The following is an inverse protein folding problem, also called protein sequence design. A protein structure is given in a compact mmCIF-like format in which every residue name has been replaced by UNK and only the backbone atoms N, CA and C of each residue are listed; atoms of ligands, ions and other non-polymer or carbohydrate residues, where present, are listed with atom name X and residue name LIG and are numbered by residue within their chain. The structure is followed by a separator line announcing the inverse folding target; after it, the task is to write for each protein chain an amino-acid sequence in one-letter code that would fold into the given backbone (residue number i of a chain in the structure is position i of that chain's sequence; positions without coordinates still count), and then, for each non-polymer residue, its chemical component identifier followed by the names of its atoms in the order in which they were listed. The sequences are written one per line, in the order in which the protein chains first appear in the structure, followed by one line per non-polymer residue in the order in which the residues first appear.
data_IF_169253753573
#
_entry.id   IF_169253753573
#
_cell.length_a   1.000
_cell.length_b   1.000
_cell.length_c   1.000
_cell.angle_alpha   90.00
_cell.angle_beta   90.00
_cell.angle_gamma   90.00
#
_symmetry.space_group_name_H-M   'P 1'
#
loop_
_entity.id
_entity.type
_entity.pdbx_description
1 polymer ?
#
# COMPACT_ATOMS: atom_id res chain seq x y z
N UNK A 1 21.48 31.46 20.06
CA UNK A 1 20.61 30.22 19.65
C UNK A 1 20.97 29.95 18.42
N UNK A 2 21.90 29.20 17.77
CA UNK A 2 22.50 28.82 16.44
C UNK A 2 21.28 28.02 16.01
N UNK A 3 20.31 28.65 14.46
CA UNK A 3 19.96 28.12 13.77
C UNK A 3 20.82 27.13 13.28
N UNK A 4 21.00 25.64 13.49
CA UNK A 4 21.68 24.56 12.71
C UNK A 4 20.52 24.37 11.17
N UNK A 5 20.34 25.20 10.21
CA UNK A 5 20.03 25.20 9.36
C UNK A 5 20.41 24.03 8.37
N UNK A 6 19.58 23.26 8.16
CA UNK A 6 20.42 22.23 7.12
C UNK A 6 20.44 22.31 5.59
N UNK A 7 21.42 22.06 5.51
CA UNK A 7 21.80 22.43 3.80
C UNK A 7 20.71 21.75 2.70
N UNK A 8 20.72 22.49 1.48
CA UNK A 8 19.71 21.84 0.82
C UNK A 8 20.48 20.37 0.42
N UNK A 9 21.05 20.00 0.52
CA UNK A 9 21.97 18.98 -0.30
C UNK A 9 21.37 17.75 1.16
N UNK A 10 21.43 18.09 2.40
CA UNK A 10 21.24 17.22 3.42
C UNK A 10 19.43 17.42 4.04
N UNK A 11 19.03 18.16 3.20
CA UNK A 11 17.27 18.02 2.98
C UNK A 11 16.78 16.69 2.30
N UNK A 12 17.34 16.94 0.64
CA UNK A 12 17.64 15.73 -0.30
C UNK A 12 17.52 15.01 0.23
N UNK A 13 18.41 14.54 0.53
CA UNK A 13 19.14 13.14 1.23
C UNK A 13 18.41 12.58 2.26
N UNK A 14 18.03 13.78 2.94
CA UNK A 14 17.03 12.42 4.01
C UNK A 14 15.45 12.25 3.49
N UNK A 15 14.95 13.32 2.59
CA UNK A 15 13.75 13.44 1.70
C UNK A 15 13.58 11.67 0.93
N UNK A 16 14.31 11.67 0.43
CA UNK A 16 14.96 10.37 -0.41
C UNK A 16 15.00 9.52 0.50
N UNK A 17 15.70 9.70 1.37
CA UNK A 17 15.69 7.91 2.81
C UNK A 17 14.20 8.21 3.09
N UNK A 18 13.50 8.77 3.71
CA UNK A 18 11.99 8.86 3.77
C UNK A 18 11.27 8.27 3.10
N UNK A 19 11.57 8.61 1.82
CA UNK A 19 10.63 8.00 0.45
C UNK A 19 10.99 6.78 0.53
N UNK A 20 12.20 6.29 -0.10
CA UNK A 20 12.78 4.76 0.27
C UNK A 20 11.95 4.02 1.20
N UNK A 21 12.11 4.60 2.16
CA UNK A 21 11.26 3.78 3.73
C UNK A 21 9.98 3.50 3.29
N UNK A 22 9.28 4.42 3.19
CA UNK A 22 8.12 4.46 2.70
C UNK A 22 7.64 3.34 1.51
N UNK A 23 8.26 3.74 -0.09
CA UNK A 23 8.67 2.70 -1.12
C UNK A 23 8.67 1.45 -0.82
N UNK A 24 9.42 0.59 0.11
CA UNK A 24 9.48 -0.57 0.71
C UNK A 24 9.00 -0.75 1.66
N UNK A 25 8.48 -0.16 2.61
CA UNK A 25 7.20 -0.45 3.34
C UNK A 25 6.40 -1.19 2.73
N UNK A 26 5.94 -0.07 1.85
CA UNK A 26 4.33 -0.28 0.99
C UNK A 26 4.17 -1.71 0.24
N UNK A 27 5.18 -1.64 -0.24
CA UNK A 27 5.90 -3.04 -1.50
C UNK A 27 6.02 -4.20 -0.51
N UNK A 28 6.72 -4.15 0.36
CA UNK A 28 6.85 -5.37 1.63
C UNK A 28 5.51 -5.86 1.64
N UNK A 29 4.49 -5.07 1.52
CA UNK A 29 3.18 -5.89 2.20
C UNK A 29 2.21 -6.58 1.02
N UNK A 30 2.51 -6.24 -0.27
CA UNK A 30 1.97 -6.63 -0.86
C UNK A 30 2.01 -8.51 -1.05
N UNK A 31 2.92 -9.01 -1.39
CA UNK A 31 2.80 -10.17 -1.70
C UNK A 31 1.91 -10.60 -0.50
N UNK A 32 2.05 -10.73 0.73
CA UNK A 32 1.15 -11.00 1.93
C UNK A 32 -0.47 -10.95 1.61
N UNK A 33 -0.59 -9.45 1.41
CA UNK A 33 -2.13 -8.88 0.87
C UNK A 33 -2.17 -9.71 -0.60
N UNK A 34 -1.68 -9.51 -1.53
CA UNK A 34 -1.98 -10.81 -2.34
C UNK A 34 -2.51 -11.89 -2.44
N UNK A 35 -1.49 -12.22 -1.38
CA UNK A 35 -2.24 -14.01 -0.91
C UNK A 35 -3.11 -14.46 -0.66
N UNK A 36 -3.17 -13.50 0.86
CA UNK A 36 -4.62 -13.27 1.76
C UNK A 36 -5.72 -13.12 0.52
N UNK A 37 -5.39 -12.14 -0.38
CA UNK A 37 -6.93 -11.92 -0.80
C UNK A 37 -7.80 -13.15 -1.87
N UNK A 38 -6.33 -13.64 -2.40
CA UNK A 38 -6.22 -14.88 -3.39
C UNK A 38 -7.24 -16.25 -2.45
N UNK A 39 -6.35 -16.45 -1.40
CA UNK A 39 -6.73 -17.29 -0.07
C UNK A 39 -8.35 -16.91 -0.07
N UNK A 40 -8.38 -15.95 0.39
CA UNK A 40 -9.71 -15.56 0.85
C UNK A 40 -11.19 -15.86 -0.34
N UNK A 41 -10.67 -15.70 -0.99
CA UNK A 41 -11.47 -15.70 -2.83
C UNK A 41 -11.45 -17.08 -3.30
N UNK A 42 -10.83 -17.86 -2.59
CA UNK A 42 -11.10 -19.58 -3.06
C UNK A 42 -12.36 -20.42 -2.22
N UNK A 43 -13.26 -20.65 -3.11
CA UNK A 43 -14.71 -21.57 -2.37
C UNK A 43 -13.38 -22.42 -1.59
N UNK A 44 -14.09 -22.48 -0.26
CA UNK A 44 -13.87 -24.03 0.67
C UNK A 44 -14.52 -25.13 0.52
N UNK A 45 -13.43 -25.96 -0.41
CA UNK A 45 -13.96 -27.59 -0.44
C UNK A 45 -14.86 -27.88 0.60
N UNK A 46 -15.53 -28.76 0.05
CA UNK A 46 -16.99 -29.18 1.58
C UNK A 46 -16.32 -29.83 2.35
N UNK A 47 -16.21 -29.47 3.26
CA UNK A 47 -16.82 -30.15 4.57
C UNK A 47 -17.97 -29.65 4.88
N UNK A 48 -19.31 -30.48 4.94
CA UNK A 48 -20.78 -30.15 5.07
C UNK A 48 -21.25 -28.94 5.63
N UNK A 49 -21.67 -27.82 4.99
CA UNK A 49 -21.76 -26.76 5.42
C UNK A 49 -23.58 -27.43 6.45
N UNK A 50 -23.04 -28.00 7.38
CA UNK A 50 -24.39 -28.38 8.51
C UNK A 50 -23.87 -27.91 9.79
N UNK A 51 -24.47 -26.61 10.35
CA UNK A 51 -23.87 -26.54 11.45
C UNK A 51 -23.36 -24.96 11.42
N UNK A 52 -24.56 -23.98 11.29
CA UNK A 52 -24.48 -22.22 12.06
C UNK A 52 -22.72 -22.05 12.54
N UNK A 53 -22.99 -20.53 12.24
CA UNK A 53 -22.55 -19.51 12.98
C UNK A 53 -23.31 -17.72 12.42
N UNK A 54 -24.03 -18.18 11.16
CA UNK A 54 -24.68 -16.69 10.63
C UNK A 54 -26.36 -17.93 10.32
N UNK A 55 -27.11 -18.10 10.88
CA UNK A 55 -28.38 -18.37 10.51
C UNK A 55 -28.86 -17.81 8.87
N UNK A 56 -28.98 -18.55 7.88
CA UNK A 56 -29.21 -18.46 6.75
C UNK A 56 -30.48 -16.81 6.66
N UNK A 57 -30.11 -15.88 6.88
CA UNK A 57 -30.58 -14.63 6.26
C UNK A 57 -31.20 -14.75 5.28
N UNK A 58 -31.87 -16.00 5.15
CA UNK A 58 -33.22 -15.77 3.36
C UNK A 58 -34.16 -14.97 3.85
N UNK A 59 -33.59 -13.85 3.01
CA UNK A 59 -34.84 -12.80 2.89
C UNK A 59 -35.01 -13.01 1.30
N UNK A 60 -36.15 -13.60 1.37
CA UNK A 60 -37.41 -14.51 0.20
C UNK A 60 -37.76 -12.52 -0.53
N UNK A 61 -37.57 -12.09 -1.03
CA UNK A 61 -38.15 -10.95 -1.44
C UNK A 61 -37.64 -10.45 -2.82
N UNK A 62 -38.52 -11.19 -3.89
CA UNK A 62 -38.49 -10.52 -5.13
C UNK A 62 -37.15 -10.45 -5.92
N UNK A 63 -37.08 -11.88 -6.94
CA UNK A 63 -35.96 -11.61 -8.11
C UNK A 63 -34.51 -10.95 -8.03
N UNK A 64 -33.62 -11.72 -7.76
CA UNK A 64 -32.80 -11.87 -7.87
C UNK A 64 -31.78 -12.52 -6.80
N UNK A 65 -31.70 -13.76 -7.10
CA UNK A 65 -30.81 -15.14 -5.84
C UNK A 65 -29.48 -14.43 -5.91
N UNK A 66 -28.62 -13.82 -5.57
CA UNK A 66 -27.62 -13.72 -5.21
C UNK A 66 -26.90 -14.41 -3.72
N UNK A 67 -26.25 -15.39 -3.90
CA UNK A 67 -26.14 -15.79 -2.55
C UNK A 67 -24.27 -14.64 -2.14
N UNK A 68 -24.63 -14.56 -0.94
CA UNK A 68 -23.42 -13.47 0.08
C UNK A 68 -22.39 -13.83 -0.50
N UNK A 69 -22.10 -15.42 -0.23
CA UNK A 69 -21.29 -15.73 -0.61
C UNK A 69 -20.33 -15.46 -1.37
N UNK A 70 -20.90 -15.82 -2.79
CA UNK A 70 -20.48 -15.21 -4.06
C UNK A 70 -20.59 -13.89 -4.30
N UNK A 71 -20.97 -13.02 -3.99
CA UNK A 71 -20.95 -11.57 -3.81
C UNK A 71 -19.29 -11.47 -3.23
N UNK A 72 -19.04 -11.75 -1.80
CA UNK A 72 -17.67 -11.86 -1.36
C UNK A 72 -16.74 -11.95 -2.18
N UNK A 73 -16.93 -13.38 -2.64
CA UNK A 73 -15.83 -14.10 -3.77
C UNK A 73 -15.58 -13.32 -5.12
N UNK A 74 -16.45 -12.90 -5.46
CA UNK A 74 -16.16 -11.58 -6.48
C UNK A 74 -15.71 -10.20 -6.31
N UNK A 75 -16.03 -10.20 -5.17
CA UNK A 75 -15.44 -8.64 -4.64
C UNK A 75 -13.56 -8.68 -4.34
N UNK A 76 -13.46 -9.95 -3.58
CA UNK A 76 -12.02 -10.22 -3.32
C UNK A 76 -11.29 -10.58 -4.24
N UNK A 77 -11.68 -11.29 -5.57
CA UNK A 77 -11.16 -11.49 -6.81
C UNK A 77 -10.94 -10.37 -7.51
N UNK A 78 -11.81 -9.03 -7.40
CA UNK A 78 -11.81 -7.92 -8.26
C UNK A 78 -10.22 -7.20 -7.29
N UNK A 79 -10.83 -7.32 -5.87
CA UNK A 79 -9.59 -6.36 -5.29
C UNK A 79 -7.84 -7.08 -5.59
N UNK A 80 -8.31 -8.56 -5.62
CA UNK A 80 -6.44 -8.81 -6.26
C UNK A 80 -6.41 -8.39 -7.39
N UNK A 81 -7.11 -8.76 -8.53
CA UNK A 81 -7.39 -8.17 -9.90
C UNK A 81 -6.58 -6.63 -9.97
N UNK A 82 -7.05 -5.82 -8.64
CA UNK A 82 -6.60 -4.28 -9.33
C UNK A 82 -5.86 -4.09 -8.26
N UNK A 83 -5.18 -4.48 -7.21
CA UNK A 83 -4.12 -4.62 -6.22
C UNK A 83 -3.02 -5.14 -7.73
N UNK A 84 -3.04 -6.46 -7.85
CA UNK A 84 -1.75 -6.63 -9.13
C UNK A 84 -2.19 -5.93 -10.52
N UNK A 85 -2.63 -5.31 -10.86
CA UNK A 85 -2.74 -4.24 -12.21
C UNK A 85 -1.92 -3.32 -11.68
N UNK A 86 -2.39 -2.67 -10.10
CA UNK A 86 -1.56 -1.49 -9.94
C UNK A 86 -0.11 -1.84 -10.17
N UNK A 87 -0.09 -2.76 -8.95
CA UNK A 87 1.86 -3.45 -8.95
C UNK A 87 2.25 -3.37 -10.12
N UNK A 88 1.55 -4.30 -11.27
CA UNK A 88 2.36 -4.30 -12.61
C UNK A 88 2.69 -3.43 -13.43
N UNK A 89 1.44 -2.19 -13.29
CA UNK A 89 1.14 -1.27 -14.00
C UNK A 89 2.74 0.31 -13.66
N UNK A 90 2.72 0.16 -12.42
CA UNK A 90 3.76 0.60 -11.46
C UNK A 90 5.03 -0.31 -12.31
N UNK A 91 5.37 -1.17 -12.04
CA UNK A 91 6.71 -1.77 -12.51
C UNK A 91 7.09 -1.58 -14.09
N UNK A 92 5.83 -1.35 -15.26
CA UNK A 92 5.74 -1.48 -16.46
C UNK A 92 6.33 0.13 -16.92
N UNK A 93 5.70 1.11 -15.83
CA UNK A 93 5.45 2.44 -16.31
C UNK A 93 7.36 2.54 -16.05
N UNK A 94 8.11 2.00 -15.18
CA UNK A 94 9.43 1.84 -14.50
C UNK A 94 10.55 1.51 -15.66
N UNK A 95 10.06 0.12 -16.01
CA UNK A 95 10.93 -0.71 -17.50
C UNK A 95 10.77 0.13 -18.48
N UNK A 96 9.67 1.17 -19.19
CA UNK A 96 8.96 1.78 -20.36
C UNK A 96 10.25 3.00 -20.38
N UNK A 97 9.99 3.74 -19.10
CA UNK A 97 10.89 4.63 -19.15
C UNK A 97 12.36 4.78 -18.57
N UNK A 98 12.54 3.63 -18.08
CA UNK A 98 14.09 3.71 -18.03
C UNK A 98 15.25 2.58 -18.48
N UNK A 99 15.68 2.45 -19.36
CA UNK A 99 16.46 1.44 -20.08
C UNK A 99 17.50 0.68 -19.93
N UNK A 100 17.60 1.74 -18.33
CA UNK A 100 19.20 0.83 -17.82
C UNK A 100 17.76 -0.15 -16.48
N UNK A 101 16.43 -0.49 -16.63
CA UNK A 101 16.24 -1.30 -15.97
C UNK A 101 15.24 -2.64 -16.91
N UNK A 102 15.38 -2.56 -17.93
CA UNK A 102 15.06 -3.80 -18.66
C UNK A 102 16.12 -4.68 -18.47
N UNK A 103 16.69 -4.75 -17.51
CA UNK A 103 17.31 -6.08 -17.72
C UNK A 103 16.96 -6.47 -16.50
N UNK A 104 16.57 -7.86 -16.96
CA UNK A 104 16.21 -8.93 -15.52
C UNK A 104 14.70 -8.36 -14.79
N UNK A 105 13.92 -7.45 -16.24
CA UNK A 105 12.23 -7.24 -15.38
C UNK A 105 11.79 -8.89 -15.11
N UNK A 106 10.54 -8.48 -14.62
CA UNK A 106 9.91 -9.85 -13.97
C UNK A 106 8.73 -10.23 -15.58
N UNK A 107 8.81 -11.02 -15.74
CA UNK A 107 7.68 -11.58 -16.26
C UNK A 107 5.79 -11.08 -16.27
N UNK A 108 5.73 -10.43 -16.36
CA UNK A 108 4.48 -9.93 -15.80
C UNK A 108 3.15 -10.89 -16.70
N UNK A 109 3.52 -11.82 -17.19
CA UNK A 109 2.34 -12.63 -18.22
C UNK A 109 1.27 -13.23 -17.30
N UNK A 110 0.27 -13.57 -17.72
CA UNK A 110 -0.96 -13.76 -16.99
C UNK A 110 -0.52 -15.20 -16.31
N UNK A 111 -1.70 -15.26 -15.37
CA UNK A 111 -1.94 -16.21 -14.37
C UNK A 111 -1.38 -16.22 -12.80
N UNK A 112 -1.27 -15.12 -12.78
CA UNK A 112 -0.23 -14.80 -11.45
C UNK A 112 -1.47 -15.08 -10.18
N UNK A 113 -2.41 -14.74 -10.40
CA UNK A 113 -3.60 -14.90 -9.26
C UNK A 113 -4.00 -15.72 -9.47
N UNK A 114 -3.90 -17.18 -10.33
CA UNK A 114 -4.72 -18.72 -10.16
C UNK A 114 -4.23 -19.49 -8.83
N UNK A 115 -3.44 -18.76 -8.01
CA UNK A 115 -2.95 -19.69 -6.17
C UNK A 115 -2.82 -18.50 -5.69
N UNK A 116 -3.36 -18.42 -4.16
CA UNK A 116 -2.24 -17.85 -3.35
C UNK A 116 -0.52 -18.01 -3.44
N UNK A 117 -0.18 -18.87 -3.73
CA UNK A 117 1.40 -19.08 -3.74
C UNK A 117 1.38 -18.21 -5.18
N UNK A 118 1.63 -18.70 -5.96
CA UNK A 118 1.35 -18.36 -7.32
C UNK A 118 1.76 -16.76 -7.61
N UNK A 119 0.79 -16.23 -6.69
CA UNK A 119 0.24 -14.62 -6.59
C UNK A 119 1.09 -13.84 -5.66
N UNK A 120 1.88 -14.94 -4.64
CA UNK A 120 2.90 -14.42 -3.98
C UNK A 120 4.10 -14.42 -4.27
N UNK A 121 3.94 -15.13 -5.22
CA UNK A 121 5.49 -15.34 -5.83
C UNK A 121 5.62 -14.16 -6.63
N UNK A 122 4.79 -14.20 -7.64
CA UNK A 122 5.04 -13.47 -8.40
C UNK A 122 5.06 -11.65 -7.98
N UNK A 123 4.12 -11.81 -7.04
CA UNK A 123 4.33 -10.16 -6.52
C UNK A 123 5.55 -10.36 -5.66
N UNK A 124 6.51 -11.18 -5.05
CA UNK A 124 7.81 -11.34 -3.95
C UNK A 124 8.41 -10.63 -5.69
N UNK A 125 8.34 -11.28 -6.80
CA UNK A 125 9.89 -11.03 -8.20
C UNK A 125 9.45 -9.33 -8.08
N UNK A 126 8.35 -8.96 -8.71
CA UNK A 126 7.97 -8.18 -9.15
C UNK A 126 8.18 -6.52 -8.08
N UNK A 127 7.93 -6.64 -6.88
CA UNK A 127 8.74 -5.81 -5.79
C UNK A 127 9.88 -6.34 -5.03
N UNK A 128 10.83 -7.15 -5.62
CA UNK A 128 12.02 -7.23 -5.26
C UNK A 128 12.65 -6.77 -5.95
N UNK A 129 12.29 -6.94 -7.79
CA UNK A 129 12.85 -5.85 -8.44
C UNK A 129 12.46 -4.58 -8.83
N UNK A 130 11.54 -3.74 -8.21
CA UNK A 130 11.17 -2.43 -7.73
C UNK A 130 12.03 -1.94 -6.94
N UNK A 131 12.09 -2.61 -5.72
CA UNK A 131 13.04 -2.20 -4.66
C UNK A 131 14.57 -1.77 -4.89
N UNK A 132 14.98 -2.99 -5.92
CA UNK A 132 16.42 -3.30 -6.31
C UNK A 132 16.80 -1.67 -7.37
N UNK A 133 14.92 -1.36 -7.95
CA UNK A 133 15.39 -0.01 -9.01
C UNK A 133 14.52 0.91 -8.25
N UNK A 134 14.72 1.30 -7.03
CA UNK A 134 14.31 2.45 -5.79
C UNK A 134 14.71 3.41 -6.59
N UNK A 135 16.35 3.93 -6.82
CA UNK A 135 16.51 4.85 -7.58
C UNK A 135 16.46 5.52 -8.93
N UNK A 136 16.19 4.55 -9.18
CA UNK A 136 15.34 5.13 -10.69
C UNK A 136 13.89 5.82 -10.73
N UNK A 137 13.48 4.48 -9.96
CA UNK A 137 11.72 4.83 -9.77
C UNK A 137 11.68 5.93 -9.16
N UNK A 138 12.26 6.37 -8.10
CA UNK A 138 12.71 7.70 -7.42
C UNK A 138 12.66 9.55 -8.22
N UNK A 139 13.49 8.86 -9.49
CA UNK A 139 13.70 9.74 -10.17
C UNK A 139 12.85 10.36 -11.41
N UNK A 140 12.07 9.15 -11.09
CA UNK A 140 10.84 9.19 -12.87
C UNK A 140 9.42 9.63 -12.27
N UNK A 141 9.61 10.13 -10.84
CA UNK A 141 8.67 10.70 -10.25
C UNK A 141 7.30 10.22 -9.77
N UNK A 142 6.88 8.89 -10.57
CA UNK A 142 5.38 8.19 -10.54
C UNK A 142 4.55 8.97 -9.25
N UNK A 143 4.52 10.15 -8.72
CA UNK A 143 3.90 10.28 -7.61
C UNK A 143 1.99 9.33 -7.61
N UNK A 144 1.57 9.83 -8.82
CA UNK A 144 0.01 9.72 -8.81
C UNK A 144 -0.15 8.32 -8.87
N UNK A 145 0.96 7.27 -9.99
CA UNK A 145 0.98 5.70 -10.13
C UNK A 145 1.29 5.23 -8.48
N UNK A 146 2.01 5.81 -8.17
CA UNK A 146 2.63 5.40 -6.41
C UNK A 146 1.48 5.79 -5.18
N UNK A 147 1.34 7.04 -5.06
CA UNK A 147 -0.18 7.29 -4.38
C UNK A 147 -1.23 6.68 -4.59
N UNK A 148 -1.67 5.87 -5.73
CA UNK A 148 -2.57 5.43 -5.98
C UNK A 148 -2.15 3.74 -5.41
N UNK A 149 -1.02 3.18 -5.98
CA UNK A 149 -0.61 1.86 -4.85
C UNK A 149 -0.42 1.68 -3.59
N UNK A 150 -0.39 2.87 -3.16
CA UNK A 150 0.38 3.17 -2.19
C UNK A 150 -1.34 2.85 -0.99
N UNK A 151 -2.02 3.90 -1.48
CA UNK A 151 -3.39 3.88 -0.90
C UNK A 151 -4.53 2.61 -0.93
N UNK A 152 -4.51 2.25 -2.10
CA UNK A 152 -4.87 0.34 -2.39
C UNK A 152 -4.14 -0.37 -1.59
N UNK A 153 -2.57 -0.45 -0.91
CA UNK A 153 -2.37 -1.51 -0.11
C UNK A 153 -3.28 -1.38 1.30
N UNK A 154 -2.95 0.36 1.42
CA UNK A 154 -3.30 0.50 3.18
C UNK A 154 -5.49 -0.15 2.66
N UNK A 155 -5.84 0.89 2.35
CA UNK A 155 -7.46 0.36 2.09
C UNK A 155 -7.71 -1.14 2.43
N UNK A 156 -7.19 -2.01 1.49
CA UNK A 156 -7.17 -3.54 1.18
C UNK A 156 -6.82 -4.34 2.60
N UNK A 157 -5.50 -3.56 3.25
CA UNK A 157 -5.51 -4.16 4.50
C UNK A 157 -6.48 -3.95 5.49
N UNK A 158 -6.70 -2.86 5.75
CA UNK A 158 -8.19 -2.16 6.41
C UNK A 158 -9.08 -2.92 5.90
N UNK A 159 -9.73 -2.74 4.94
CA UNK A 159 -11.39 -3.34 4.61
C UNK A 159 -11.31 -4.93 4.47
N UNK A 160 -10.39 -5.42 4.90
CA UNK A 160 -10.27 -7.16 4.97
C UNK A 160 -9.21 -7.84 6.11
N UNK A 161 -9.07 -6.91 6.67
CA UNK A 161 -8.40 -6.93 8.10
C UNK A 161 -7.10 -7.81 7.72
N UNK A 162 -6.14 -7.41 6.69
CA UNK A 162 -5.13 -8.33 6.58
C UNK A 162 -4.01 -7.71 7.00
N UNK A 163 -3.30 -8.07 8.04
CA UNK A 163 -2.19 -7.87 9.20
C UNK A 163 -0.85 -8.43 8.53
N UNK A 164 -0.22 -7.73 7.67
CA UNK A 164 1.06 -8.61 7.27
C UNK A 164 2.73 -7.95 8.80
N UNK A 165 3.07 -9.10 8.77
CA UNK A 165 4.01 -9.09 9.96
C UNK A 165 4.75 -7.84 9.82
N UNK A 166 4.94 -6.93 9.65
CA UNK A 166 6.39 -5.81 9.71
C UNK A 166 7.47 -6.30 11.11
N UNK A 167 8.45 -6.21 10.56
CA UNK A 167 10.07 -6.20 11.12
C UNK A 167 9.68 -5.72 12.39
N UNK A 168 9.61 -6.11 13.34
CA UNK A 168 9.62 -5.21 14.73
C UNK A 168 10.99 -3.71 15.30
N UNK A 169 9.75 -3.08 15.44
CA UNK A 169 10.70 -2.17 15.73
C UNK A 169 11.86 -2.00 17.67
N UNK A 170 12.73 -1.31 18.08
CA UNK A 170 12.70 -0.97 19.62
C UNK A 170 11.38 -0.20 20.25
N UNK A 171 10.99 -0.59 20.91
CA UNK A 171 9.78 0.45 21.58
C UNK A 171 11.23 1.46 22.63
N UNK A 172 10.82 2.50 22.59
CA UNK A 172 11.73 3.85 23.36
C UNK A 172 11.52 3.73 24.76
N UNK A 173 10.08 3.34 24.84
CA UNK A 173 9.49 3.06 26.64
C UNK A 173 9.79 1.66 26.98
N UNK A 174 9.62 0.77 26.66
CA UNK A 174 9.97 -0.49 27.06
C UNK A 174 11.21 -0.83 26.89
N UNK A 175 11.49 -0.33 25.74
CA UNK A 175 13.24 -1.07 25.71
C UNK A 175 13.22 -2.66 24.56
N UNK A 176 11.76 -2.91 24.19
CA UNK A 176 11.93 -4.17 23.64
C UNK A 176 11.75 -4.10 22.21
N UNK A 177 12.01 -4.99 21.14
CA UNK A 177 11.88 -5.10 19.66
C UNK A 177 10.89 -5.56 19.52
N UNK A 178 9.33 -4.62 19.75
CA UNK A 178 7.93 -5.53 19.82
C UNK A 178 6.89 -3.99 18.79
N UNK A 179 7.81 -3.29 19.12
CA UNK A 179 6.69 -1.90 17.59
C UNK A 179 6.38 -2.55 16.57
N UNK A 180 5.94 -2.75 16.11
CA UNK A 180 4.91 -2.78 14.55
C UNK A 180 4.70 -1.69 14.58
N UNK A 181 5.27 -1.34 13.35
CA UNK A 181 5.07 0.34 12.43
C UNK A 181 4.12 0.00 11.29
N UNK A 182 3.21 0.73 10.80
CA UNK A 182 2.35 0.83 9.60
C UNK A 182 1.89 1.86 9.06
N UNK A 183 1.77 2.61 8.18
CA UNK A 183 1.11 3.50 7.49
C UNK A 183 -0.38 3.70 7.65
N UNK A 184 -1.17 4.84 7.52
CA UNK A 184 -2.43 5.06 8.27
C UNK A 184 -2.72 6.27 7.26
N UNK A 185 -4.41 5.95 6.28
CA UNK A 185 -4.77 7.76 5.99
C UNK A 185 -5.42 8.32 7.49
N UNK A 186 -4.84 9.46 7.21
CA UNK A 186 -5.98 10.44 8.49
C UNK A 186 -6.82 11.00 7.74
N UNK A 187 -7.63 11.98 8.44
CA UNK A 187 -8.97 12.18 8.29
C UNK A 187 -8.31 13.58 7.67
N UNK A 188 -7.75 14.08 7.47
CA UNK A 188 -7.46 15.20 6.57
C UNK A 188 -6.70 15.20 5.44
N UNK A 189 -6.43 14.11 4.97
CA UNK A 189 -6.21 13.57 3.17
C UNK A 189 -4.74 12.94 3.17
N UNK A 190 -3.88 13.23 4.59
CA UNK A 190 -2.46 12.84 4.64
C UNK A 190 -2.02 11.47 5.32
N UNK A 191 -1.27 11.06 5.31
CA UNK A 191 -0.72 10.35 5.91
C UNK A 191 0.15 10.05 7.24
N UNK A 192 -0.10 9.24 8.42
CA UNK A 192 0.53 9.08 8.99
C UNK A 192 1.12 7.59 9.82
N UNK A 193 2.22 7.60 9.80
CA UNK A 193 3.29 6.32 10.56
C UNK A 193 2.94 6.31 11.88
N UNK A 194 2.53 5.33 12.04
CA UNK A 194 1.68 4.90 13.24
C UNK A 194 2.61 3.62 13.90
N UNK A 195 2.98 3.22 15.22
CA UNK A 195 3.46 2.41 15.99
C UNK A 195 2.87 1.68 16.98
N UNK A 196 2.75 0.78 17.14
CA UNK A 196 1.98 -0.09 18.39
C UNK A 196 2.94 -1.16 18.85
N UNK A 197 3.53 -1.17 20.12
CA UNK A 197 4.31 -1.96 21.34
C UNK A 197 3.64 -3.29 21.43
N UNK A 198 3.71 -4.44 20.89
CA UNK A 198 2.94 -5.17 21.02
C UNK A 198 3.58 -5.87 22.79
N UNK A 199 4.05 -5.00 23.16
CA UNK A 199 4.28 -5.85 24.86
C UNK A 199 4.23 -4.77 26.27
N UNK A 200 3.98 -3.40 25.72
CA UNK A 200 3.58 -2.61 26.70
C UNK A 200 2.59 -1.51 26.33
N UNK A 201 1.86 -1.72 24.91
CA UNK A 201 0.97 -1.64 24.06
C UNK A 201 0.30 0.66 24.26
N UNK A 202 2.58 0.78 24.31
CA UNK A 202 2.72 2.42 23.79
C UNK A 202 2.39 2.75 22.20
N UNK A 203 1.98 3.81 22.18
CA UNK A 203 1.26 4.05 20.53
C UNK A 203 2.24 5.29 20.19
N UNK A 204 2.82 5.09 18.79
CA UNK A 204 3.75 6.11 18.18
C UNK A 204 3.12 7.02 17.31
N UNK A 205 3.48 8.06 17.23
CA UNK A 205 2.28 8.61 15.60
C UNK A 205 3.69 9.46 15.11
N UNK A 206 3.97 9.42 14.06
CA UNK A 206 4.64 10.39 12.91
C UNK A 206 3.27 11.04 11.90
N UNK A 207 3.37 11.92 11.69
CA UNK A 207 2.32 12.80 10.60
C UNK A 207 3.70 12.86 9.09
N UNK A 208 3.36 12.39 8.49
CA UNK A 208 3.62 12.29 6.79
C UNK A 208 2.99 13.60 6.01
N UNK A 209 3.76 14.36 5.79
CA UNK A 209 3.13 15.62 4.65
C UNK A 209 3.47 14.97 3.37
N UNK A 210 2.65 13.75 3.11
CA UNK A 210 2.72 13.90 2.06
C UNK A 210 2.62 15.13 0.72
N UNK A 211 3.65 15.30 -0.32
CA UNK A 211 4.22 16.16 -0.95
C UNK A 211 3.16 17.62 -0.93
N UNK A 212 2.92 18.47 -0.50
CA UNK A 212 2.66 19.72 -0.56
C UNK A 212 2.35 19.79 -2.66
N UNK A 213 1.43 19.89 -3.19
CA UNK A 213 1.32 20.14 -4.66
C UNK A 213 1.82 21.33 -3.99
N UNK A 214 2.82 22.43 -4.41
CA UNK A 214 3.07 23.60 -5.20
C UNK A 214 2.19 23.99 -5.64
N UNK A 215 1.01 24.41 -5.14
CA UNK A 215 0.14 25.60 -5.79
C UNK A 215 1.15 26.92 -5.78
N UNK A 216 1.28 27.07 -6.70
CA UNK A 216 2.00 28.18 -7.86
C UNK A 216 1.51 30.04 -6.90
N UNK A 217 2.23 30.50 -6.18
CA UNK A 217 1.41 31.70 -5.73
C UNK A 217 0.46 32.72 -6.67
N UNK A 218 -0.79 32.35 -6.98
CA UNK A 218 -1.12 33.30 -7.43
C UNK A 218 -0.98 34.51 -7.56
N UNK A 219 -0.29 34.85 -7.86
CA UNK A 219 -0.05 36.40 -7.53
C UNK A 219 -1.38 37.59 -7.96
N UNK A 220 -2.40 37.51 -7.17
CA UNK A 220 -3.54 38.46 -6.65
C UNK A 220 -2.32 40.01 -6.98
N UNK A 221 -2.67 40.22 -8.60
CA UNK A 221 -2.44 41.72 -8.50
C UNK A 221 -3.86 42.20 -7.91
N UNK A 222 -3.98 42.39 -6.85
CA UNK A 222 -4.65 43.43 -6.15
C UNK A 222 -3.94 45.01 -6.85
N UNK A 223 -4.36 45.42 -8.05
CA UNK A 223 -4.15 47.04 -8.23
C UNK A 223 -5.02 47.70 -9.40
N UNK A 224 -5.53 48.16 -7.85
CA UNK A 224 -6.68 48.98 -8.22
C UNK A 224 -7.57 50.13 -7.53
N UNK A 225 -8.19 50.98 -7.48
CA UNK A 225 -7.68 51.96 -7.93
C UNK A 225 -7.30 53.32 -7.43
N UNK A 226 -7.13 54.87 -7.57
CA UNK A 226 -7.02 55.57 -6.87
C UNK A 226 -5.68 56.39 -7.16
N UNK A 227 -4.98 57.72 -7.85
CA UNK A 227 -6.27 58.91 -8.36
C UNK A 227 -5.33 59.37 -9.77
#
# INVERSE_FOLDING_TARGET
MTDIGFTTEQQADHDYRRWVHQFEHHLGQIPDVLSMLVTLAQPTIGVSRGGSRFDRLQITGGNEHRDLGDTIDETLTRDAGYLWGLLTGYAAAVWERAEDTRQNAPDLAGGALTSPSTAKDAALLTVGWLIHHAPTAHTLALTEDERELFSTVRRLKAVHGIHPHPRPGMCDTCGRHKVTWDYVDTRGGGVARVGVCRSCGETFTQQIEEGTEMTEPTNHADGGPDE
#
